data_IF_243218266183
#
_entry.id   IF_243218266183
#
_cell.length_a   1.000
_cell.length_b   1.000
_cell.length_c   1.000
_cell.angle_alpha   90.00
_cell.angle_beta   90.00
_cell.angle_gamma   90.00
#
_symmetry.space_group_name_H-M   'P 1'
#
loop_
_entity.id
_entity.type
_entity.pdbx_description
1 polymer ?
#
# COMPACT_ATOMS: atom_id res chain seq x y z
N UNK A 1 1.60 -6.62 58.69
CA UNK A 1 2.05 -5.52 57.81
C UNK A 1 3.58 -5.29 57.40
N UNK A 2 3.67 -4.61 56.05
CA UNK A 2 3.55 -4.54 54.91
C UNK A 2 2.39 -5.72 54.61
N UNK A 3 2.58 -6.42 52.98
CA UNK A 3 3.61 -6.24 51.95
C UNK A 3 3.35 -6.49 50.60
N UNK A 4 2.32 -6.65 50.12
CA UNK A 4 1.55 -6.87 48.74
C UNK A 4 1.81 -6.11 47.60
N UNK A 5 3.47 -6.06 47.35
CA UNK A 5 4.69 -5.14 46.35
C UNK A 5 4.81 -6.10 45.37
N UNK A 6 4.67 -7.00 44.96
CA UNK A 6 5.59 -7.91 43.90
C UNK A 6 4.57 -8.17 42.78
N UNK A 7 3.24 -7.33 42.72
CA UNK A 7 1.93 -7.95 41.91
C UNK A 7 1.30 -7.35 40.93
N UNK A 8 1.90 -5.73 40.91
CA UNK A 8 1.42 -4.60 40.34
C UNK A 8 2.15 -4.64 38.62
N UNK A 9 3.36 -5.02 38.66
CA UNK A 9 4.45 -4.52 37.79
C UNK A 9 4.21 -5.36 36.50
N UNK A 10 3.68 -6.48 36.64
CA UNK A 10 3.24 -7.00 35.15
C UNK A 10 1.79 -6.58 35.12
N UNK A 11 0.92 -5.92 35.13
CA UNK A 11 -0.38 -5.66 34.61
C UNK A 11 0.11 -4.35 33.72
N UNK A 12 0.99 -3.09 34.43
CA UNK A 12 1.36 -2.73 33.69
C UNK A 12 2.25 -2.11 32.21
N UNK A 13 2.88 -3.36 32.40
CA UNK A 13 3.31 -3.82 30.78
C UNK A 13 2.73 -3.99 29.62
N UNK A 14 2.01 -5.37 30.31
CA UNK A 14 0.69 -5.63 29.19
C UNK A 14 0.18 -4.29 29.01
N UNK A 15 -0.36 -3.50 29.54
CA UNK A 15 -1.77 -2.21 29.11
C UNK A 15 -0.61 -1.24 28.56
N UNK A 16 1.22 -0.81 28.37
CA UNK A 16 1.60 -0.45 27.26
C UNK A 16 2.02 -1.30 26.19
N UNK A 17 2.01 -2.43 26.19
CA UNK A 17 2.25 -3.16 24.98
C UNK A 17 1.11 -3.26 23.76
N UNK A 18 -0.11 -3.75 24.88
CA UNK A 18 -1.38 -3.37 23.80
C UNK A 18 -1.84 -2.19 23.11
N UNK A 19 -1.34 -0.78 24.01
CA UNK A 19 -1.37 0.30 23.19
C UNK A 19 -0.28 0.59 22.12
N UNK A 20 0.37 0.43 22.03
CA UNK A 20 1.31 0.37 20.59
C UNK A 20 1.08 -0.21 19.25
N UNK A 21 0.74 -1.51 19.57
CA UNK A 21 0.24 -2.33 18.90
C UNK A 21 -0.94 -1.60 18.16
N UNK A 22 -2.06 -1.25 19.07
CA UNK A 22 -3.27 -0.03 18.29
C UNK A 22 -2.95 0.94 17.88
N UNK A 23 -2.06 1.73 18.06
CA UNK A 23 -1.47 2.56 17.65
C UNK A 23 -0.86 2.50 16.22
N UNK A 24 0.27 1.64 16.30
CA UNK A 24 0.29 1.04 14.55
C UNK A 24 -0.16 0.87 13.65
N UNK A 25 -1.20 0.20 14.28
CA UNK A 25 -2.55 -0.34 13.22
C UNK A 25 -3.86 0.21 12.82
N UNK A 26 -3.44 1.68 13.31
CA UNK A 26 -4.44 2.70 13.39
C UNK A 26 -4.09 3.74 12.53
N UNK A 27 -2.15 4.04 12.41
CA UNK A 27 -1.65 4.47 11.65
C UNK A 27 -1.58 3.64 10.21
N UNK A 28 -1.36 2.50 10.35
CA UNK A 28 -1.23 1.80 8.76
C UNK A 28 -2.88 1.65 8.47
N UNK A 29 -4.03 2.02 8.91
CA UNK A 29 -5.30 2.45 8.50
C UNK A 29 -5.10 3.22 7.64
N UNK A 30 -4.75 4.51 8.37
CA UNK A 30 -4.83 5.92 7.97
C UNK A 30 -3.99 5.95 6.34
N UNK A 31 -2.46 5.76 6.49
CA UNK A 31 -1.68 5.39 5.35
C UNK A 31 -2.72 4.57 4.13
N UNK A 32 -3.04 3.13 4.40
CA UNK A 32 -3.57 2.66 3.26
C UNK A 32 -4.69 3.30 2.99
N UNK A 33 -5.82 4.18 3.42
CA UNK A 33 -6.88 4.66 3.53
C UNK A 33 -6.82 5.91 1.93
N UNK A 34 -5.37 7.11 2.97
CA UNK A 34 -4.96 8.04 1.44
C UNK A 34 -4.48 7.54 0.71
N UNK A 35 -3.45 6.39 0.47
CA UNK A 35 -2.77 5.79 -0.55
C UNK A 35 -3.88 5.31 -1.40
N UNK A 36 -4.99 4.77 -0.67
CA UNK A 36 -6.26 4.37 -1.71
C UNK A 36 -6.76 5.23 -1.89
N UNK A 37 -6.80 6.00 -1.79
CA UNK A 37 -7.70 7.65 -2.48
C UNK A 37 -6.66 8.40 -3.50
N UNK A 38 -4.91 8.24 -3.58
CA UNK A 38 -4.74 9.11 -4.59
C UNK A 38 -4.12 8.04 -6.06
N UNK A 39 -4.38 6.55 -5.38
CA UNK A 39 -4.34 5.81 -6.45
C UNK A 39 -6.21 5.66 -7.29
N UNK A 40 -7.15 6.04 -6.58
CA UNK A 40 -7.84 6.08 -7.55
C UNK A 40 -8.38 7.54 -7.73
N UNK A 41 -8.26 8.95 -7.04
CA UNK A 41 -8.01 9.83 -7.93
C UNK A 41 -7.41 9.91 -9.04
N UNK A 42 -6.44 9.65 -9.14
CA UNK A 42 -5.74 9.29 -10.39
C UNK A 42 -6.10 8.12 -11.89
N UNK A 43 -7.40 7.97 -11.75
CA UNK A 43 -7.97 7.11 -12.50
C UNK A 43 -9.06 7.65 -13.18
N UNK A 44 -9.84 7.42 -14.23
CA UNK A 44 -11.20 8.09 -15.11
C UNK A 44 -12.24 8.40 -14.01
N UNK A 45 -12.65 7.41 -13.48
CA UNK A 45 -14.09 7.06 -12.70
C UNK A 45 -13.35 6.53 -11.04
N UNK A 46 -12.93 7.53 -10.20
CA UNK A 46 -11.97 6.77 -9.20
C UNK A 46 -13.31 6.00 -8.52
N UNK A 47 -14.61 6.37 -8.14
CA UNK A 47 -15.76 5.63 -7.43
C UNK A 47 -16.05 4.77 -8.06
N UNK A 48 -15.60 4.19 -8.72
CA UNK A 48 -15.82 2.48 -9.54
C UNK A 48 -14.53 1.87 -9.28
N UNK A 49 -13.06 2.13 -8.76
CA UNK A 49 -12.23 1.65 -8.63
C UNK A 49 -12.53 0.39 -7.77
N UNK A 50 -11.53 -0.87 -8.17
CA UNK A 50 -11.63 -1.53 -7.44
C UNK A 50 -10.20 -2.29 -7.21
N UNK A 51 -9.96 -2.82 -5.62
CA UNK A 51 -8.18 -2.76 -5.57
C UNK A 51 -8.47 -4.49 -5.40
N UNK A 52 -7.23 -5.25 -5.42
CA UNK A 52 -7.00 -6.84 -4.57
C UNK A 52 -5.45 -7.15 -4.74
N UNK A 53 -5.31 -7.52 -3.67
CA UNK A 53 -3.84 -8.01 -3.22
C UNK A 53 -3.46 -7.35 -3.08
N UNK A 54 -3.55 -6.79 -1.93
CA UNK A 54 -3.08 -5.02 -1.34
C UNK A 54 -2.36 -5.65 -0.53
N UNK A 55 -0.81 -4.99 -0.05
CA UNK A 55 -0.13 -4.58 1.08
C UNK A 55 0.88 -3.95 1.23
N UNK A 56 1.23 -3.58 2.37
CA UNK A 56 2.56 -2.82 2.47
C UNK A 56 3.63 -3.76 2.75
N UNK A 57 4.82 -2.53 2.02
CA UNK A 57 5.94 -3.07 1.65
C UNK A 57 7.07 -2.17 2.17
N UNK A 58 8.31 -2.18 3.40
CA UNK A 58 9.17 -1.04 3.34
C UNK A 58 10.54 -1.09 2.65
N UNK A 59 11.01 -0.29 2.65
CA UNK A 59 12.16 0.21 1.58
C UNK A 59 12.87 1.17 1.91
N UNK A 60 14.30 0.78 1.76
CA UNK A 60 15.52 2.65 1.91
C UNK A 60 15.14 2.48 3.30
N UNK A 61 14.86 3.72 3.82
CA UNK A 61 15.14 4.48 5.14
C UNK A 61 13.57 4.54 5.61
N UNK A 62 13.53 3.32 6.06
CA UNK A 62 12.16 2.33 6.47
C UNK A 62 10.88 3.07 5.63
N UNK A 63 10.93 3.42 4.32
CA UNK A 63 9.71 3.92 3.44
C UNK A 63 8.71 2.88 3.22
N UNK A 64 7.43 3.16 4.04
CA UNK A 64 6.12 2.39 3.43
C UNK A 64 5.63 2.68 1.96
N UNK A 65 5.11 1.78 1.66
CA UNK A 65 4.75 1.98 0.01
C UNK A 65 3.52 0.90 0.26
N UNK A 66 2.35 1.33 -0.07
CA UNK A 66 1.24 0.41 -0.53
C UNK A 66 1.27 -0.05 -1.81
N UNK A 67 1.38 -1.47 -2.28
CA UNK A 67 1.21 -2.01 -3.09
C UNK A 67 0.64 -2.82 -3.69
N UNK A 68 0.37 -3.35 -4.70
CA UNK A 68 -1.30 -4.40 -5.04
C UNK A 68 -1.50 -4.18 -6.61
N UNK A 69 -2.42 -4.88 -6.58
CA UNK A 69 -3.54 -4.60 -7.88
C UNK A 69 -4.99 -3.83 -7.77
N UNK A 70 -4.76 -2.80 -8.81
CA UNK A 70 -6.23 -2.14 -9.59
C UNK A 70 -6.73 -2.21 -10.89
N UNK A 71 -8.09 -1.75 -10.68
CA UNK A 71 -8.60 -2.15 -11.89
C UNK A 71 -9.59 -0.76 -11.79
N UNK A 72 -9.88 -0.25 -12.84
CA UNK A 72 -10.24 1.45 -13.03
C UNK A 72 -11.28 1.13 -14.29
N UNK A 73 -12.30 1.97 -13.93
CA UNK A 73 -12.58 2.56 -15.95
C UNK A 73 -12.25 3.26 -16.53
N UNK A 74 -12.03 3.30 -17.68
CA UNK A 74 -12.09 4.54 -19.06
C UNK A 74 -12.99 5.12 -18.88
N UNK A 75 -12.64 6.09 -19.94
CA UNK A 75 -13.68 7.11 -19.82
C UNK A 75 -14.96 7.05 -20.80
N UNK A 76 -14.62 5.74 -21.56
CA UNK A 76 -15.96 4.80 -21.96
C UNK A 76 -16.95 4.10 -21.05
N UNK A 77 -16.64 4.15 -19.52
CA UNK A 77 -17.19 3.30 -18.68
C UNK A 77 -16.95 1.83 -18.78
N UNK A 78 -16.20 1.44 -19.28
CA UNK A 78 -15.49 0.15 -19.32
C UNK A 78 -14.65 -0.47 -18.41
N UNK A 79 -14.39 -1.39 -18.11
CA UNK A 79 -13.27 -1.76 -16.60
C UNK A 79 -12.28 -2.02 -17.60
N UNK A 80 -10.90 -1.50 -17.19
CA UNK A 80 -9.78 -1.63 -18.50
C UNK A 80 -8.78 -3.29 -18.08
N UNK A 81 -8.88 -3.79 -16.78
CA UNK A 81 -8.45 -5.07 -16.30
C UNK A 81 -7.65 -4.74 -14.91
N UNK A 82 -7.13 -5.41 -14.07
CA UNK A 82 -6.47 -5.39 -13.31
C UNK A 82 -4.63 -5.04 -14.15
N UNK A 83 -4.13 -4.34 -12.97
CA UNK A 83 -2.67 -4.13 -13.09
C UNK A 83 -1.88 -3.65 -11.86
N UNK A 84 -0.81 -3.78 -12.00
CA UNK A 84 0.07 -3.66 -10.46
C UNK A 84 0.08 -2.04 -10.21
N UNK A 85 0.30 -1.50 -9.36
CA UNK A 85 0.55 -0.29 -8.64
C UNK A 85 1.12 -0.06 -7.31
N UNK A 86 1.71 1.07 -7.52
CA UNK A 86 2.37 1.16 -6.01
C UNK A 86 1.79 2.62 -5.71
N UNK A 87 1.86 3.34 -4.76
CA UNK A 87 2.24 4.54 -3.99
C UNK A 87 2.98 4.64 -2.40
N UNK A 88 3.65 5.65 -2.84
CA UNK A 88 5.24 5.68 -1.90
C UNK A 88 4.12 6.63 -0.86
N UNK A 89 5.42 7.05 0.72
CA UNK A 89 4.56 7.55 1.50
C UNK A 89 4.52 9.44 1.43
N UNK A 90 4.81 9.73 0.30
CA UNK A 90 4.47 11.28 -0.56
C UNK A 90 3.38 11.19 -0.99
N UNK A 91 2.30 10.01 -1.48
CA UNK A 91 0.87 9.71 -2.08
C UNK A 91 1.15 9.68 -3.51
N UNK A 92 2.52 10.10 -4.24
CA UNK A 92 2.90 9.84 -5.63
C UNK A 92 2.13 8.05 -5.55
N UNK A 93 1.52 8.28 -6.76
CA UNK A 93 1.10 7.19 -7.52
C UNK A 93 1.66 6.43 -8.47
N UNK A 94 2.17 5.31 -9.04
CA UNK A 94 2.58 4.64 -10.13
C UNK A 94 1.90 3.64 -10.54
N UNK A 95 1.60 3.38 -11.71
CA UNK A 95 0.45 2.48 -12.48
C UNK A 95 1.46 1.51 -13.28
N UNK A 96 1.11 0.48 -13.33
CA UNK A 96 2.08 -0.60 -14.32
C UNK A 96 1.47 -0.22 -15.43
N UNK A 97 2.46 0.51 -17.50
CA UNK A 97 2.08 0.79 -18.03
C UNK A 97 1.87 -0.86 -18.82
N UNK A 98 0.05 -1.02 -19.33
CA UNK A 98 0.12 -2.81 -19.33
C UNK A 98 -0.06 -2.13 -21.08
N UNK A 99 1.77 -1.91 -21.75
CA UNK A 99 1.96 -2.11 -22.79
C UNK A 99 1.81 -3.77 -23.72
N UNK A 100 0.86 -3.61 -24.35
CA UNK A 100 -0.05 -4.96 -25.15
C UNK A 100 0.87 -5.28 -26.31
N UNK A 101 0.22 -5.94 -27.19
CA UNK A 101 1.27 -6.83 -28.37
C UNK A 101 1.24 -5.55 -29.30
N UNK A 102 2.34 -4.93 -30.03
CA UNK A 102 2.93 -3.69 -30.69
C UNK A 102 2.77 -2.72 -30.29
N UNK A 103 3.10 -2.76 -28.55
CA UNK A 103 3.96 -1.51 -27.44
C UNK A 103 4.99 -1.00 -28.92
N UNK A 104 5.19 0.46 -28.64
CA UNK A 104 6.16 1.38 -29.06
C UNK A 104 7.42 1.09 -27.95
N UNK A 105 8.12 1.14 -28.56
CA UNK A 105 9.57 1.29 -27.53
C UNK A 105 9.43 2.02 -26.41
N UNK A 106 9.00 3.76 -26.43
CA UNK A 106 8.85 4.23 -25.13
C UNK A 106 7.89 3.58 -24.26
N UNK A 107 7.12 2.84 -24.97
CA UNK A 107 5.59 2.29 -23.65
C UNK A 107 6.39 0.87 -22.69
N UNK A 108 7.15 0.43 -23.92
CA UNK A 108 8.23 -0.95 -23.71
C UNK A 108 9.42 -0.30 -22.38
N UNK A 109 10.08 0.46 -22.37
CA UNK A 109 10.94 1.14 -21.73
C UNK A 109 10.27 1.89 -20.26
N UNK A 110 9.00 2.39 -20.42
CA UNK A 110 8.36 3.13 -19.35
C UNK A 110 7.21 1.80 -18.83
N UNK A 111 7.10 0.10 -19.07
CA UNK A 111 6.97 -0.50 -18.49
C UNK A 111 8.27 -1.62 -17.80
N UNK A 112 9.43 -1.33 -18.55
CA UNK A 112 11.04 -1.89 -18.35
C UNK A 112 11.31 -0.97 -16.70
N UNK A 113 10.89 0.34 -16.43
CA UNK A 113 10.70 1.62 -15.62
C UNK A 113 10.23 0.82 -14.04
N UNK A 114 8.65 1.00 -14.75
CA UNK A 114 8.19 0.42 -13.87
C UNK A 114 8.63 -1.19 -13.26
N UNK A 115 8.66 -2.00 -13.63
CA UNK A 115 9.15 -3.53 -13.17
C UNK A 115 10.21 -3.01 -12.33
N UNK A 116 11.48 -2.25 -12.70
CA UNK A 116 12.04 -2.06 -11.66
C UNK A 116 12.35 -1.38 -10.88
N UNK A 117 11.43 -0.17 -10.72
CA UNK A 117 10.83 0.45 -9.49
C UNK A 117 9.96 -0.63 -8.40
N UNK A 118 9.03 -1.07 -9.37
CA UNK A 118 8.25 -2.01 -8.42
C UNK A 118 8.93 -3.25 -7.95
N UNK A 119 10.04 -4.02 -8.39
CA UNK A 119 11.23 -4.42 -8.02
C UNK A 119 11.88 -4.13 -6.18
N UNK A 120 12.13 -2.98 -6.83
CA UNK A 120 12.60 -2.41 -5.41
C UNK A 120 11.70 -2.25 -4.47
N UNK A 121 10.78 -1.73 -4.92
CA UNK A 121 9.80 -1.06 -3.97
C UNK A 121 8.24 -1.98 -2.79
N UNK A 122 8.34 -2.91 -4.25
CA UNK A 122 7.30 -3.78 -3.37
C UNK A 122 7.65 -5.57 -3.21
N UNK A 123 9.04 -5.32 -3.04
CA UNK A 123 9.85 -6.94 -2.98
C UNK A 123 9.79 -7.43 -1.33
N UNK A 124 10.10 -6.23 -0.29
CA UNK A 124 10.09 -6.46 0.76
C UNK A 124 8.80 -6.31 1.24
N UNK A 125 7.68 -7.52 1.06
CA UNK A 125 6.15 -7.31 1.73
C UNK A 125 6.34 -7.22 3.63
N UNK A 126 5.74 -6.90 4.14
CA UNK A 126 5.71 -6.73 5.29
C UNK A 126 4.10 -7.02 5.89
N UNK A 127 3.09 -6.58 5.35
CA UNK A 127 1.58 -6.66 6.26
C UNK A 127 0.68 -6.64 4.79
N UNK A 128 0.01 -7.76 4.95
CA UNK A 128 -1.40 -7.86 3.62
C UNK A 128 -2.36 -6.72 4.51
N UNK A 129 -2.53 -6.49 3.32
CA UNK A 129 -3.99 -5.73 3.78
C UNK A 129 -5.29 -6.32 3.37
N UNK A 130 -6.61 -5.34 3.83
CA UNK A 130 -8.00 -6.37 3.45
C UNK A 130 -8.77 -4.98 2.87
#
# INVERSE_FOLDING_TARGET
MPTTLLQCTILVAAAMASATAAARTYNDYLVVSEAKQAAADALPDPKSVRFRGLFLSEHGDSKITLCGEINGKDRTGRYTGFRRFLVEDTLDSMFDPQAGPGATPGEAMLQGIFGRVHQRVCSNKVKDVR
#
